data_IF_634716462384
#
_entry.id   IF_634716462384
#
_cell.length_a   1.000
_cell.length_b   1.000
_cell.length_c   1.000
_cell.angle_alpha   90.00
_cell.angle_beta   90.00
_cell.angle_gamma   90.00
#
_symmetry.space_group_name_H-M   'P 1'
#
loop_
_entity.id
_entity.type
_entity.pdbx_description
1 polymer ?
#
# COMPACT_ATOMS: atom_id res chain seq x y z
N UNK A 1 -44.54 30.85 16.31
CA UNK A 1 -43.68 29.37 16.35
C UNK A 1 -42.40 29.24 17.04
N UNK A 2 -41.95 29.08 17.96
CA UNK A 2 -40.35 28.48 18.28
C UNK A 2 -39.90 27.17 17.53
N UNK A 3 -39.18 26.87 16.21
CA UNK A 3 -38.77 26.01 16.10
C UNK A 3 -38.23 24.62 17.09
N UNK A 4 -38.90 23.90 17.17
CA UNK A 4 -38.41 22.78 18.01
C UNK A 4 -36.93 22.49 17.43
N UNK A 5 -36.09 22.04 18.00
CA UNK A 5 -34.70 22.13 17.82
C UNK A 5 -34.37 20.63 16.69
N UNK A 6 -34.67 20.16 15.79
CA UNK A 6 -34.66 19.14 15.14
C UNK A 6 -33.28 18.74 15.73
N UNK A 7 -34.10 17.38 16.18
CA UNK A 7 -32.58 16.30 16.44
C UNK A 7 -31.81 15.86 15.24
N UNK A 8 -30.96 16.18 14.44
CA UNK A 8 -30.71 15.51 12.85
C UNK A 8 -29.77 14.06 13.38
N UNK A 9 -29.16 14.16 14.76
CA UNK A 9 -28.06 12.85 15.50
C UNK A 9 -28.87 12.37 16.34
N UNK A 10 -28.75 10.64 16.89
CA UNK A 10 -29.58 9.95 17.49
C UNK A 10 -28.01 10.42 18.92
N UNK A 11 -27.98 10.73 20.20
CA UNK A 11 -27.71 11.24 21.09
C UNK A 11 -26.27 10.58 21.77
N UNK A 12 -26.13 9.55 21.20
CA UNK A 12 -24.76 8.29 21.19
C UNK A 12 -24.10 7.99 19.80
N UNK A 13 -23.85 9.10 18.98
CA UNK A 13 -23.35 9.49 17.61
C UNK A 13 -22.22 10.73 17.55
N UNK A 14 -21.38 9.88 17.67
CA UNK A 14 -20.00 10.57 17.20
C UNK A 14 -19.82 11.02 16.08
N UNK A 15 -20.02 11.96 14.97
CA UNK A 15 -20.02 12.46 13.91
C UNK A 15 -18.67 13.70 13.96
N UNK A 16 -17.27 12.66 13.26
CA UNK A 16 -16.64 13.92 12.74
C UNK A 16 -16.18 14.02 11.38
N UNK A 17 -16.16 15.36 10.88
CA UNK A 17 -16.57 15.91 9.61
C UNK A 17 -15.03 16.85 8.90
N UNK A 18 -14.78 16.86 7.95
CA UNK A 18 -13.89 17.52 7.04
C UNK A 18 -12.89 16.94 6.99
N UNK A 19 -11.98 17.95 7.32
CA UNK A 19 -10.29 17.60 7.11
C UNK A 19 -10.26 17.03 8.10
N UNK A 20 -10.38 17.10 9.53
CA UNK A 20 -9.88 16.38 10.48
C UNK A 20 -10.27 14.52 10.08
N UNK A 21 -11.28 14.51 9.69
CA UNK A 21 -11.21 12.97 9.00
C UNK A 21 -10.68 12.65 8.03
N UNK A 22 -9.80 13.47 7.14
CA UNK A 22 -8.73 13.02 5.97
C UNK A 22 -7.45 13.22 6.94
N UNK A 23 -7.05 13.58 7.53
CA UNK A 23 -5.92 13.24 8.80
C UNK A 23 -5.75 11.81 9.59
N UNK A 24 -7.24 12.28 10.14
CA UNK A 24 -7.31 11.00 10.47
C UNK A 24 -7.10 9.84 9.75
N UNK A 25 -8.00 9.69 9.19
CA UNK A 25 -7.53 8.52 8.13
C UNK A 25 -6.04 8.28 7.36
N UNK A 26 -5.23 8.86 7.16
CA UNK A 26 -4.34 8.89 6.43
C UNK A 26 -3.09 8.66 7.57
N UNK A 27 -3.16 9.38 9.09
CA UNK A 27 -2.26 8.81 10.16
C UNK A 27 -2.85 7.27 10.62
N UNK A 28 -4.19 6.70 10.80
CA UNK A 28 -4.38 5.60 10.56
C UNK A 28 -4.12 4.40 9.39
N UNK A 29 -4.28 4.83 8.34
CA UNK A 29 -3.70 3.77 7.10
C UNK A 29 -1.99 4.03 7.04
N UNK A 30 -0.87 5.41 7.52
CA UNK A 30 -0.07 4.99 7.67
C UNK A 30 0.53 4.54 8.48
N UNK A 31 0.17 4.41 9.81
CA UNK A 31 0.83 3.83 10.91
C UNK A 31 0.50 1.97 10.72
N UNK A 32 -0.49 1.31 10.03
CA UNK A 32 -0.58 0.61 9.59
C UNK A 32 0.41 0.03 8.83
N UNK A 33 0.42 0.96 7.53
CA UNK A 33 1.50 0.49 6.80
C UNK A 33 2.94 0.43 7.42
N UNK A 34 3.34 1.16 8.29
CA UNK A 34 4.86 1.09 8.55
C UNK A 34 5.10 0.21 9.32
N UNK A 35 3.66 -0.60 10.41
CA UNK A 35 3.84 -1.55 10.97
C UNK A 35 4.64 -2.85 10.37
N UNK A 36 3.91 -3.15 9.16
CA UNK A 36 4.28 -4.12 8.24
C UNK A 36 5.53 -3.47 7.17
N UNK A 37 6.11 -2.42 7.20
CA UNK A 37 6.85 -1.89 6.62
C UNK A 37 8.36 -3.17 6.62
N UNK A 38 8.43 -3.11 7.53
CA UNK A 38 9.67 -3.90 7.59
C UNK A 38 10.11 -5.25 7.07
N UNK A 39 8.58 -5.87 6.77
CA UNK A 39 8.41 -7.17 6.39
C UNK A 39 8.57 -7.27 5.18
N UNK A 40 9.36 -6.20 4.11
CA UNK A 40 9.76 -6.28 2.88
C UNK A 40 10.69 -7.24 2.22
N UNK A 41 10.99 -8.23 1.78
CA UNK A 41 11.79 -8.21 0.97
C UNK A 41 12.18 -9.50 1.65
N UNK A 42 13.98 -9.86 1.31
CA UNK A 42 14.54 -11.61 1.58
C UNK A 42 14.69 -10.91 3.39
N UNK A 43 15.42 -10.04 3.82
CA UNK A 43 15.72 -9.39 4.85
C UNK A 43 14.37 -8.90 5.58
N UNK A 44 13.29 -9.48 5.31
CA UNK A 44 11.94 -9.15 6.26
C UNK A 44 12.49 -9.40 7.77
N UNK A 45 11.98 -8.41 8.79
CA UNK A 45 11.76 -8.92 9.87
C UNK A 45 11.10 -9.29 10.67
N UNK A 46 10.97 -10.53 11.22
CA UNK A 46 9.94 -11.29 11.61
C UNK A 46 8.89 -10.49 13.45
N UNK A 47 7.69 -10.52 13.13
CA UNK A 47 6.43 -9.65 13.83
C UNK A 47 6.38 -11.07 15.09
N UNK A 48 6.24 -10.65 16.47
CA UNK A 48 5.86 -11.56 17.33
C UNK A 48 4.75 -10.91 17.62
N UNK A 49 3.73 -11.75 17.48
CA UNK A 49 1.91 -11.12 17.64
C UNK A 49 1.85 -11.92 19.26
N UNK A 50 1.48 -11.02 20.18
CA UNK A 50 0.33 -11.86 21.05
C UNK A 50 -1.29 -11.87 21.10
N UNK A 51 -1.70 -13.22 21.07
CA UNK A 51 -3.21 -12.79 21.23
C UNK A 51 -3.64 -12.51 22.40
N UNK A 52 -5.07 -11.88 22.66
CA UNK A 52 -5.43 -11.58 24.31
C UNK A 52 -5.38 -12.62 25.13
N UNK A 53 -5.37 -14.24 24.43
CA UNK A 53 -5.85 -15.56 25.15
C UNK A 53 -4.31 -16.09 25.76
N UNK A 54 -3.02 -15.11 25.18
CA UNK A 54 -1.37 -15.62 25.61
C UNK A 54 -1.21 -16.52 24.45
N UNK A 55 -1.77 -16.80 23.23
CA UNK A 55 -0.88 -17.11 21.91
C UNK A 55 -0.10 -16.72 21.48
N UNK A 56 1.25 -17.18 20.98
CA UNK A 56 1.96 -16.09 20.26
C UNK A 56 2.43 -16.41 18.92
N UNK A 57 2.50 -15.72 18.03
CA UNK A 57 2.15 -16.30 16.52
C UNK A 57 3.52 -15.60 15.83
N UNK A 58 4.78 -16.09 15.42
CA UNK A 58 5.37 -15.28 14.54
C UNK A 58 5.65 -15.28 13.24
N UNK A 59 5.51 -14.24 12.78
CA UNK A 59 5.45 -14.12 11.25
C UNK A 59 5.93 -13.17 10.45
N UNK A 60 6.48 -12.98 9.42
CA UNK A 60 7.05 -12.19 8.70
C UNK A 60 5.60 -11.84 7.21
N UNK A 61 4.80 -12.50 7.20
CA UNK A 61 3.58 -12.15 5.85
C UNK A 61 2.80 -10.93 6.72
N UNK A 62 2.89 -9.94 5.92
CA UNK A 62 1.93 -8.85 5.83
C UNK A 62 0.22 -9.39 6.20
N UNK A 63 -0.07 -10.20 5.17
CA UNK A 63 -1.00 -9.80 5.40
C UNK A 63 -1.45 -10.94 6.38
N UNK A 64 -1.17 -12.20 7.18
CA UNK A 64 -1.38 -12.51 8.34
C UNK A 64 -1.08 -11.81 9.33
N UNK A 65 0.11 -10.98 9.50
CA UNK A 65 0.12 -10.08 10.74
C UNK A 65 -1.50 -8.74 10.83
N UNK A 66 -1.58 -8.43 9.74
CA UNK A 66 -2.92 -7.49 10.00
C UNK A 66 -4.65 -8.23 10.12
N UNK A 67 -4.41 -9.85 9.74
CA UNK A 67 -5.26 -10.53 10.65
C UNK A 67 -5.42 -10.43 12.13
N UNK A 68 -4.57 -10.41 12.78
CA UNK A 68 -4.27 -10.56 14.03
C UNK A 68 -4.66 -9.24 14.74
N UNK A 69 -3.83 -8.12 14.00
CA UNK A 69 -3.95 -6.66 14.60
C UNK A 69 -5.34 -6.46 14.88
N UNK A 70 -6.06 -6.24 16.05
CA UNK A 70 -7.01 -5.52 16.41
C UNK A 70 -7.38 -4.32 16.00
N UNK A 71 -8.15 -3.60 15.13
CA UNK A 71 -7.73 -2.43 14.54
C UNK A 71 -9.23 -1.55 15.29
N UNK A 72 -9.30 -0.51 15.59
CA UNK A 72 -10.80 0.08 15.89
C UNK A 72 -11.00 1.42 15.00
N UNK A 73 -10.06 2.00 13.99
CA UNK A 73 -10.22 2.94 13.03
C UNK A 73 -10.71 2.29 11.60
N UNK A 74 -12.37 3.13 11.26
CA UNK A 74 -12.36 2.26 9.97
C UNK A 74 -11.45 2.34 9.16
N UNK A 75 -10.78 3.46 8.74
CA UNK A 75 -9.51 3.60 7.47
C UNK A 75 -9.02 2.44 7.59
N UNK A 76 -8.43 2.24 8.68
CA UNK A 76 -7.33 1.05 8.96
C UNK A 76 -7.99 -0.55 8.63
N UNK A 77 -9.18 -0.72 9.06
CA UNK A 77 -10.16 -1.75 8.66
C UNK A 77 -9.67 -2.04 6.74
N UNK A 78 -10.33 -1.15 6.69
CA UNK A 78 -10.26 -0.98 5.23
C UNK A 78 -8.81 -1.71 4.32
N UNK A 79 -8.04 -1.02 4.99
CA UNK A 79 -6.57 -1.32 4.60
C UNK A 79 -6.74 -3.04 4.82
N UNK A 80 -6.84 -3.60 5.92
CA UNK A 80 -6.62 -4.95 6.12
C UNK A 80 -7.35 -5.39 5.36
N UNK A 81 -8.91 -5.14 4.85
CA UNK A 81 -9.78 -5.86 3.89
C UNK A 81 -9.13 -5.97 2.20
N UNK A 82 -8.36 -4.90 2.05
CA UNK A 82 -7.37 -4.36 0.79
C UNK A 82 -6.23 -5.31 0.88
N UNK A 83 -5.62 -6.01 1.90
CA UNK A 83 -4.66 -6.92 1.40
C UNK A 83 -4.79 -7.77 1.35
N UNK A 84 -6.16 -8.37 2.28
CA UNK A 84 -6.93 -9.94 2.45
C UNK A 84 -7.24 -10.03 0.62
N UNK A 85 -7.97 -8.84 -0.14
CA UNK A 85 -8.45 -9.28 -1.43
C UNK A 85 -6.77 -9.22 -2.51
N UNK A 86 -5.89 -8.71 -2.29
CA UNK A 86 -4.72 -8.47 -2.79
C UNK A 86 -3.96 -9.85 -2.55
N UNK A 87 -4.30 -10.61 -1.40
CA UNK A 87 -3.78 -11.94 -1.08
C UNK A 87 -4.59 -13.03 -2.14
N UNK A 88 -6.13 -12.99 -2.11
CA UNK A 88 -6.92 -13.46 -3.03
C UNK A 88 -6.29 -13.55 -4.18
N UNK A 89 -6.53 -12.25 -4.85
CA UNK A 89 -6.35 -12.30 -6.64
C UNK A 89 -5.35 -12.92 -7.06
N UNK A 90 -4.14 -11.92 -6.30
CA UNK A 90 -2.74 -12.37 -7.38
C UNK A 90 -1.59 -12.65 -5.99
N UNK A 91 -1.89 -13.49 -4.76
CA UNK A 91 -1.52 -13.69 -3.38
C UNK A 91 -0.03 -13.04 -3.56
N UNK A 92 0.78 -12.87 -4.06
CA UNK A 92 1.63 -11.79 -3.72
C UNK A 92 1.60 -10.15 -3.82
N UNK A 93 2.89 -9.20 -2.92
CA UNK A 93 2.48 -7.87 -3.34
C UNK A 93 1.74 -7.36 -2.26
N UNK A 94 1.15 -8.24 -1.60
CA UNK A 94 -0.09 -8.05 -0.19
C UNK A 94 0.79 -6.81 0.80
N UNK A 95 1.86 -6.62 1.01
CA UNK A 95 2.74 -5.59 2.25
C UNK A 95 3.13 -4.58 1.45
N UNK A 96 3.50 -4.60 -0.41
CA UNK A 96 3.45 -3.73 -0.89
C UNK A 96 2.60 -2.54 -1.59
N UNK A 97 1.30 -3.14 -1.50
CA UNK A 97 0.27 -2.49 -1.73
C UNK A 97 -0.14 -1.83 -0.86
N UNK A 98 -0.07 -2.05 0.78
CA UNK A 98 -0.19 -1.33 1.93
C UNK A 98 0.83 -0.34 1.81
N UNK A 99 2.60 -0.65 2.20
CA UNK A 99 3.13 0.35 1.84
C UNK A 99 2.86 1.49 1.11
N UNK A 100 2.66 1.29 -0.18
CA UNK A 100 2.65 2.30 -1.36
C UNK A 100 1.35 3.12 -0.99
N UNK A 101 -0.14 2.51 -0.37
CA UNK A 101 -0.94 3.24 -0.18
C UNK A 101 -0.85 4.12 1.30
N UNK A 102 -0.35 3.77 2.08
CA UNK A 102 0.13 4.87 3.24
C UNK A 102 1.28 5.64 2.76
N UNK A 103 2.20 5.59 2.53
CA UNK A 103 2.84 6.28 1.12
C UNK A 103 2.13 7.40 0.41
N UNK A 104 1.55 6.97 -0.22
CA UNK A 104 0.86 8.06 -1.17
C UNK A 104 -0.17 8.76 -0.45
N UNK A 105 -1.22 8.29 1.14
CA UNK A 105 -1.69 9.41 1.34
C UNK A 105 -0.82 10.05 2.28
N UNK A 106 0.25 9.48 3.17
CA UNK A 106 1.20 10.69 4.15
C UNK A 106 1.53 11.71 2.97
N UNK A 107 2.01 11.44 1.79
CA UNK A 107 2.59 12.14 1.08
C UNK A 107 0.85 13.70 0.38
N UNK A 108 -0.38 13.07 0.60
CA UNK A 108 -0.96 13.15 -0.07
C UNK A 108 -1.54 14.58 1.62
N UNK A 109 -1.18 14.37 2.69
CA UNK A 109 -1.37 15.04 3.79
C UNK A 109 -0.94 16.71 4.08
N UNK A 110 0.05 16.96 3.05
CA UNK A 110 0.88 17.91 3.22
C UNK A 110 0.12 18.80 2.07
N UNK A 111 -0.81 18.57 1.07
CA UNK A 111 -1.48 19.15 -0.02
C UNK A 111 -2.51 19.76 0.97
N UNK A 112 -3.61 18.92 1.74
CA UNK A 112 -4.22 18.89 2.40
C UNK A 112 -4.16 20.49 3.19
N UNK A 113 -3.01 20.21 4.33
CA UNK A 113 -2.88 21.47 4.76
C UNK A 113 -2.48 22.77 4.05
N UNK A 114 -1.45 22.61 2.51
CA UNK A 114 -1.64 23.88 1.65
C UNK A 114 -2.99 24.08 1.39
N UNK A 115 -4.26 23.79 1.90
CA UNK A 115 -5.86 24.35 1.22
C UNK A 115 -5.84 23.51 0.00
N UNK A 116 -5.66 22.80 -0.80
CA UNK A 116 -6.08 21.96 -1.83
C UNK A 116 -6.75 21.29 -1.26
N UNK A 117 -8.15 21.44 -2.35
CA UNK A 117 -9.34 21.11 -2.14
C UNK A 117 -8.80 19.09 -3.03
N UNK A 118 -9.20 18.29 -1.92
CA UNK A 118 -9.03 16.67 -2.38
C UNK A 118 -9.30 16.28 -3.78
N UNK A 119 -10.34 16.35 -4.11
CA UNK A 119 -10.81 16.88 -5.46
C UNK A 119 -9.67 16.65 -6.84
N UNK A 120 -8.83 17.61 -6.64
CA UNK A 120 -7.84 18.01 -7.68
C UNK A 120 -6.33 16.72 -7.41
N UNK A 121 -6.22 16.47 -5.77
CA UNK A 121 -4.79 15.66 -5.60
C UNK A 121 -5.20 14.27 -6.00
N UNK A 122 -7.11 13.67 -6.14
CA UNK A 122 -7.50 12.38 -6.50
C UNK A 122 -7.46 12.91 -8.18
N UNK A 123 -7.51 13.74 -8.73
CA UNK A 123 -7.70 14.04 -10.35
C UNK A 123 -6.24 13.72 -10.56
N UNK A 124 -5.50 14.46 -10.22
CA UNK A 124 -3.82 13.61 -10.59
C UNK A 124 -3.66 12.66 -9.90
N UNK A 125 -3.67 11.52 -9.20
CA UNK A 125 -3.25 10.26 -8.26
C UNK A 125 -4.34 9.26 -9.68
N UNK A 126 -5.40 9.49 -10.15
CA UNK A 126 -5.92 8.77 -11.21
C UNK A 126 -5.32 8.89 -12.85
N UNK A 127 -4.89 10.28 -12.81
CA UNK A 127 -3.92 10.69 -13.96
C UNK A 127 -2.41 9.39 -13.86
N UNK A 128 -1.62 10.03 -12.91
CA UNK A 128 -0.59 9.25 -12.65
C UNK A 128 -0.73 7.73 -12.43
N UNK A 129 -1.78 7.14 -12.30
CA UNK A 129 -2.46 5.56 -12.27
C UNK A 129 -2.06 5.35 -13.86
N UNK A 130 -2.85 6.04 -14.37
CA UNK A 130 -2.81 5.59 -15.95
C UNK A 130 -1.84 5.88 -16.69
N UNK A 131 -0.72 6.63 -16.22
CA UNK A 131 0.49 6.78 -17.10
C UNK A 131 1.49 5.92 -16.33
N UNK A 132 1.54 5.01 -15.30
CA UNK A 132 2.08 3.97 -14.20
C UNK A 132 1.88 2.43 -15.48
N UNK A 133 0.33 2.27 -15.32
CA UNK A 133 0.70 1.05 -15.88
C UNK A 133 0.57 1.13 -17.67
N UNK A 134 0.70 2.73 -18.13
CA UNK A 134 0.74 2.81 -19.52
C UNK A 134 2.65 2.39 -18.96
N UNK A 135 3.53 2.80 -18.76
CA UNK A 135 4.92 2.68 -18.57
C UNK A 135 5.36 1.36 -18.03
N UNK A 136 4.20 1.02 -17.42
CA UNK A 136 4.30 -0.55 -16.82
C UNK A 136 4.42 -1.45 -18.03
N UNK A 137 3.56 -1.23 -18.96
CA UNK A 137 3.24 -1.84 -20.89
C UNK A 137 4.75 -1.52 -21.47
N UNK A 138 5.28 -0.70 -21.31
CA UNK A 138 6.73 0.18 -22.22
C UNK A 138 7.81 -1.27 -21.82
N UNK A 139 8.00 -0.68 -21.00
CA UNK A 139 9.31 -1.65 -20.07
C UNK A 139 8.80 -3.15 -19.66
N UNK A 140 8.06 -3.97 -19.83
CA UNK A 140 7.73 -5.05 -20.01
C UNK A 140 8.51 -6.13 -21.23
N UNK A 141 8.98 -7.03 -20.83
CA UNK A 141 9.54 -8.06 -21.43
C UNK A 141 8.60 -9.27 -21.89
N UNK A 142 7.84 -9.46 -22.87
CA UNK A 142 7.53 -10.80 -22.91
C UNK A 142 8.63 -11.98 -23.27
N UNK A 143 7.99 -13.16 -22.71
CA UNK A 143 8.17 -14.07 -22.28
C UNK A 143 7.87 -15.18 -24.20
N UNK A 144 9.49 -15.47 -24.81
CA UNK A 144 8.73 -16.48 -25.79
C UNK A 144 8.44 -17.93 -25.10
N UNK A 145 8.07 -18.50 -26.07
CA UNK A 145 7.12 -19.56 -25.72
C UNK A 145 8.24 -20.75 -24.79
N UNK A 146 9.65 -20.88 -25.31
CA UNK A 146 10.17 -22.32 -25.02
C UNK A 146 10.47 -21.71 -23.21
N UNK A 147 10.55 -20.65 -22.64
CA UNK A 147 10.90 -19.76 -21.35
C UNK A 147 9.99 -20.54 -20.41
N UNK A 148 8.46 -20.39 -21.30
CA UNK A 148 6.93 -20.52 -20.24
C UNK A 148 6.85 -22.13 -19.54
N UNK A 149 7.66 -23.31 -21.30
CA UNK A 149 7.72 -24.25 -20.24
C UNK A 149 8.16 -24.77 -18.87
N UNK A 150 9.42 -23.81 -18.70
CA UNK A 150 10.65 -24.79 -17.96
C UNK A 150 10.75 -23.25 -16.49
N UNK A 151 9.42 -22.43 -17.07
CA UNK A 151 8.75 -22.05 -15.70
C UNK A 151 7.50 -22.58 -14.72
N UNK A 152 6.87 -23.00 -15.66
CA UNK A 152 5.42 -23.88 -15.32
C UNK A 152 6.29 -25.23 -14.41
N UNK A 153 7.44 -25.45 -15.37
CA UNK A 153 7.79 -27.18 -14.51
C UNK A 153 8.56 -26.85 -12.94
N UNK A 154 8.91 -25.34 -13.09
CA UNK A 154 9.83 -25.29 -12.00
C UNK A 154 8.94 -24.50 -10.49
N UNK A 155 7.88 -23.94 -11.20
CA UNK A 155 7.27 -23.37 -10.46
C UNK A 155 5.34 -24.17 -10.17
N UNK A 156 5.26 -25.32 -9.94
CA UNK A 156 4.18 -26.16 -9.71
C UNK A 156 3.86 -25.85 -8.47
N UNK A 157 4.40 -25.44 -7.47
CA UNK A 157 4.05 -25.52 -6.21
C UNK A 157 4.06 -23.99 -6.15
N UNK A 158 4.07 -22.56 -6.66
CA UNK A 158 4.22 -21.41 -6.67
C UNK A 158 2.54 -21.24 -7.83
N UNK A 159 1.84 -21.70 -8.30
CA UNK A 159 0.89 -21.56 -8.78
C UNK A 159 -0.24 -20.61 -9.45
N UNK A 160 -0.16 -19.53 -8.37
CA UNK A 160 -0.77 -18.32 -8.19
C UNK A 160 0.16 -17.51 -9.33
N UNK A 161 1.80 -17.66 -9.26
CA UNK A 161 2.67 -17.00 -10.35
C UNK A 161 2.36 -17.74 -11.97
N UNK A 162 2.57 -19.11 -11.81
CA UNK A 162 2.08 -19.86 -13.30
C UNK A 162 0.82 -19.02 -13.82
N UNK A 163 -0.42 -19.27 -13.43
CA UNK A 163 -1.11 -18.66 -13.43
C UNK A 163 -1.31 -16.97 -14.64
N UNK A 164 -0.77 -16.69 -13.50
CA UNK A 164 -0.54 -14.80 -13.82
C UNK A 164 0.35 -14.81 -15.14
N UNK A 165 1.40 -15.76 -15.75
CA UNK A 165 2.42 -15.68 -16.44
C UNK A 165 2.10 -16.42 -17.53
N UNK A 166 0.62 -17.20 -16.62
CA UNK A 166 -0.07 -18.27 -18.40
C UNK A 166 -0.82 -16.98 -19.46
N UNK A 167 -1.21 -16.26 -18.40
CA UNK A 167 -2.57 -15.38 -18.69
C UNK A 167 -1.85 -14.28 -19.18
N UNK A 168 -0.70 -13.19 -18.98
CA UNK A 168 -0.01 -12.26 -19.42
C UNK A 168 1.75 -12.63 -19.71
N UNK A 169 2.23 -13.02 -20.21
CA UNK A 169 3.81 -13.35 -20.04
C UNK A 169 4.68 -12.40 -20.05
N UNK A 170 4.43 -11.27 -19.71
CA UNK A 170 5.15 -10.16 -19.37
C UNK A 170 5.89 -10.44 -18.05
N UNK A 171 7.05 -9.95 -18.10
CA UNK A 171 8.15 -9.79 -16.90
C UNK A 171 8.62 -8.39 -16.87
N UNK A 172 9.25 -8.04 -15.46
CA UNK A 172 9.59 -6.82 -14.96
C UNK A 172 10.92 -7.20 -14.02
N UNK A 173 11.89 -6.28 -14.11
CA UNK A 173 12.93 -5.97 -13.35
C UNK A 173 12.52 -6.03 -11.68
N UNK A 174 12.77 -7.45 -11.06
CA UNK A 174 12.61 -6.88 -9.62
C UNK A 174 12.92 -6.03 -8.79
N UNK A 175 13.43 -5.65 -7.75
CA UNK A 175 13.67 -5.72 -6.78
C UNK A 175 13.91 -3.94 -6.79
N UNK A 176 12.67 -3.40 -7.15
CA UNK A 176 12.75 -1.78 -6.95
C UNK A 176 13.48 -0.57 -8.34
N UNK A 177 13.61 -1.73 -9.02
CA UNK A 177 13.86 -1.62 -10.45
C UNK A 177 12.63 -0.55 -11.57
N UNK A 178 11.69 -1.66 -11.44
CA UNK A 178 10.58 -0.94 -12.14
C UNK A 178 10.04 0.58 -10.80
N UNK A 179 9.72 0.66 -9.65
CA UNK A 179 9.59 1.49 -9.02
C UNK A 179 10.27 2.71 -9.25
N UNK A 180 11.80 2.80 -9.22
CA UNK A 180 12.52 3.90 -10.02
C UNK A 180 12.32 4.26 -11.28
N UNK A 181 12.22 3.11 -11.94
CA UNK A 181 11.68 3.93 -13.56
C UNK A 181 10.53 4.60 -13.68
N UNK A 182 9.16 4.18 -12.85
CA UNK A 182 8.30 4.31 -13.01
C UNK A 182 8.43 5.72 -12.70
N UNK A 183 8.45 5.92 -11.45
CA UNK A 183 9.24 7.15 -10.43
C UNK A 183 10.32 8.61 -11.67
N UNK A 184 10.96 8.14 -12.29
CA UNK A 184 11.46 8.72 -13.15
C UNK A 184 10.71 9.50 -14.07
N UNK A 185 10.05 8.64 -15.01
CA UNK A 185 9.65 8.92 -16.65
C UNK A 185 8.27 9.92 -16.08
N UNK A 186 7.40 9.29 -14.61
CA UNK A 186 6.43 10.21 -14.12
C UNK A 186 7.14 11.54 -13.89
N UNK A 187 8.13 11.60 -12.88
CA UNK A 187 8.82 12.76 -12.75
C UNK A 187 9.23 13.91 -14.08
N UNK A 188 9.44 13.05 -15.23
CA UNK A 188 9.94 14.10 -16.26
C UNK A 188 8.77 14.31 -16.82
N UNK A 189 7.43 13.33 -16.72
CA UNK A 189 6.02 14.18 -17.52
C UNK A 189 5.57 15.00 -16.68
N UNK A 190 5.88 15.27 -15.46
CA UNK A 190 5.10 15.80 -14.06
C UNK A 190 5.86 17.78 -14.54
N UNK A 191 7.04 17.63 -15.40
CA UNK A 191 7.67 19.08 -16.12
C UNK A 191 6.73 19.33 -17.07
N UNK A 192 6.13 18.78 -18.23
CA UNK A 192 5.22 19.19 -18.56
C UNK A 192 3.96 19.56 -18.40
N UNK A 193 3.48 19.44 -17.48
CA UNK A 193 2.06 19.45 -16.81
C UNK A 193 2.42 21.17 -16.22
N UNK A 194 1.25 21.47 -16.58
CA UNK A 194 0.86 22.81 -16.07
C UNK A 194 -0.02 22.91 -15.08
N UNK A 195 -0.16 23.63 -13.76
CA UNK A 195 -1.27 24.25 -12.92
C UNK A 195 -0.92 23.49 -11.63
N UNK A 196 -1.26 23.39 -10.94
CA UNK A 196 -1.72 22.74 -9.34
C UNK A 196 -1.92 21.87 -9.08
N UNK A 197 -2.18 20.56 -10.23
CA UNK A 197 -2.32 19.05 -10.10
C UNK A 197 -0.90 18.94 -10.61
N UNK A 198 -0.07 19.60 -10.63
CA UNK A 198 1.69 19.04 -11.18
C UNK A 198 2.04 18.26 -10.07
N UNK A 199 1.79 19.52 -8.94
CA UNK A 199 2.33 18.82 -7.77
C UNK A 199 1.97 17.58 -6.90
N UNK A 200 0.50 17.25 -6.76
CA UNK A 200 0.31 16.32 -6.38
C UNK A 200 0.47 14.83 -7.65
N UNK A 201 0.83 15.03 -8.65
CA UNK A 201 0.88 14.22 -9.62
C UNK A 201 2.29 13.44 -9.42
N UNK A 202 3.64 14.49 -9.19
CA UNK A 202 5.12 14.40 -8.59
C UNK A 202 5.27 13.66 -7.46
N UNK A 203 4.49 13.95 -7.33
CA UNK A 203 4.41 13.55 -5.28
C UNK A 203 4.22 11.69 -4.92
N UNK A 204 3.56 11.30 -6.02
CA UNK A 204 2.91 9.88 -6.49
C UNK A 204 4.53 9.40 -6.87
N UNK A 205 5.05 9.85 -8.22
CA UNK A 205 6.25 9.61 -8.31
C UNK A 205 7.29 9.46 -7.38
N UNK A 206 7.50 10.25 -6.10
CA UNK A 206 8.19 10.09 -5.04
C UNK A 206 8.03 9.07 -4.12
N UNK A 207 6.95 8.64 -4.07
CA UNK A 207 5.92 7.72 -3.12
C UNK A 207 6.12 6.37 -3.38
N UNK A 208 6.72 5.81 -4.96
CA UNK A 208 7.02 4.70 -5.03
C UNK A 208 8.64 4.53 -5.00
N UNK A 209 9.20 5.46 -4.28
CA UNK A 209 10.24 5.22 -3.78
C UNK A 209 10.46 4.79 -2.66
N UNK A 210 9.82 4.32 -2.21
CA UNK A 210 9.63 3.54 -0.65
C UNK A 210 9.95 2.17 -0.97
N UNK A 211 9.29 1.79 -1.78
CA UNK A 211 9.85 0.11 -2.22
C UNK A 211 11.43 -0.31 -2.14
N UNK A 212 12.51 0.93 -2.91
CA UNK A 212 13.60 0.84 -2.76
C UNK A 212 14.17 1.16 -1.30
N UNK A 213 13.54 2.14 -1.58
CA UNK A 213 14.00 2.15 0.04
C UNK A 213 13.78 1.72 1.04
N UNK A 214 12.83 0.95 1.54
CA UNK A 214 12.54 -0.12 2.65
C UNK A 214 13.14 -1.29 2.31
N UNK A 215 13.87 -1.63 1.05
CA UNK A 215 14.45 -2.84 0.98
C UNK A 215 16.10 -2.51 1.16
N UNK A 216 16.55 -1.20 1.08
CA UNK A 216 18.04 -0.57 1.43
C UNK A 216 17.54 -0.97 2.69
N UNK A 217 17.07 -0.46 3.56
CA UNK A 217 16.87 0.04 4.84
C UNK A 217 17.09 -1.58 5.79
N UNK A 218 15.70 -2.50 5.26
CA UNK A 218 16.17 -3.93 6.24
C UNK A 218 17.64 -4.47 5.47
N UNK A 219 18.15 -3.77 4.42
CA UNK A 219 19.35 -4.48 4.15
C UNK A 219 20.74 -3.65 5.56
N UNK A 220 19.93 -3.27 6.57
CA UNK A 220 21.30 -1.76 6.87
C UNK A 220 21.82 -1.31 6.42
N UNK A 221 21.67 -0.61 4.94
CA UNK A 221 22.49 0.02 4.25
C UNK A 221 21.75 1.41 4.15
N UNK A 222 22.50 2.52 3.73
CA UNK A 222 22.46 3.83 3.60
C UNK A 222 21.35 4.31 2.90
N UNK A 223 20.21 4.18 2.92
CA UNK A 223 19.07 4.29 2.29
C UNK A 223 19.12 5.69 1.31
N UNK A 224 19.14 6.86 1.72
CA UNK A 224 20.11 7.90 0.92
C UNK A 224 21.04 7.99 0.27
N UNK A 225 21.91 7.40 0.33
CA UNK A 225 23.22 7.40 -0.68
C UNK A 225 23.07 6.26 -1.75
N UNK A 226 22.64 5.21 -1.51
CA UNK A 226 22.16 3.81 -2.55
C UNK A 226 21.20 4.46 -3.43
N UNK A 227 19.96 5.05 -2.91
CA UNK A 227 18.57 5.83 -3.83
C UNK A 227 19.22 6.63 -4.59
N UNK A 228 20.02 7.37 -3.96
CA UNK A 228 20.55 8.57 -4.64
C UNK A 228 21.68 8.15 -6.24
N UNK A 229 22.39 7.25 -5.94
CA UNK A 229 23.06 6.00 -6.51
C UNK A 229 22.47 5.37 -7.82
N UNK A 230 21.12 5.10 -7.54
CA UNK A 230 19.91 4.63 -8.13
C UNK A 230 19.18 5.48 -8.96
N UNK A 231 18.46 6.19 -8.52
CA UNK A 231 18.43 7.53 -9.36
C UNK A 231 19.44 8.10 -10.74
N UNK A 232 20.58 7.95 -10.07
CA UNK A 232 21.47 8.73 -11.12
C UNK A 232 21.88 7.55 -12.10
N UNK A 233 21.27 5.84 -11.87
CA UNK A 233 21.67 4.90 -13.04
C UNK A 233 19.95 5.08 -13.73
N UNK A 234 19.44 5.40 -13.43
CA UNK A 234 17.80 5.43 -14.32
C UNK A 234 18.21 6.48 -15.63
N UNK A 235 18.77 7.69 -14.59
CA UNK A 235 18.69 9.25 -15.80
C UNK A 235 19.23 8.80 -16.80
N UNK A 236 20.37 7.47 -16.79
CA UNK A 236 20.98 7.29 -18.31
C UNK A 236 19.98 6.35 -18.96
N UNK A 237 20.04 6.32 -20.48
CA UNK A 237 19.37 5.86 -21.18
C UNK A 237 19.78 3.99 -21.32
N UNK A 238 18.74 3.29 -21.12
CA UNK A 238 18.94 2.15 -21.12
C UNK A 238 19.14 0.85 -19.84
N UNK A 239 19.17 1.81 -18.79
CA UNK A 239 19.39 1.05 -17.44
C UNK A 239 18.04 1.27 -16.38
N UNK A 240 16.85 0.58 -17.33
CA UNK A 240 15.77 0.04 -16.82
C UNK A 240 15.44 -0.67 -15.91
N UNK A 241 16.53 -1.75 -15.85
CA UNK A 241 17.07 -3.44 -15.22
C UNK A 241 17.59 -2.73 -13.82
N UNK A 242 18.37 -1.48 -13.67
CA UNK A 242 19.12 -1.45 -12.21
C UNK A 242 18.20 -1.59 -11.27
N UNK A 243 18.19 -2.13 -10.23
CA UNK A 243 17.51 -2.25 -8.88
C UNK A 243 18.30 -2.60 -7.73
N UNK A 244 17.90 -3.08 -6.61
CA UNK A 244 18.40 -3.52 -5.52
C UNK A 244 18.65 -4.72 -5.35
N UNK A 245 19.90 -4.80 -4.34
CA UNK A 245 20.01 -6.57 -4.22
C UNK A 245 19.37 -6.39 -3.25
N UNK A 246 18.15 -7.07 -2.00
CA UNK A 246 17.76 -7.34 -1.09
C UNK A 246 18.61 -8.56 -0.62
N UNK A 247 19.52 -9.00 -0.43
CA UNK A 247 20.67 -9.44 0.30
C UNK A 247 21.52 -8.77 0.59
N UNK A 248 22.38 -7.63 -0.29
CA UNK A 248 23.27 -7.10 -0.07
C UNK A 248 23.11 -5.77 0.18
N UNK A 249 21.92 -5.19 -0.56
CA UNK A 249 21.87 -3.87 -0.32
C UNK A 249 22.54 -2.81 -0.92
N UNK A 250 23.07 -3.56 -2.17
CA UNK A 250 23.90 -2.85 -3.35
C UNK A 250 22.84 -2.54 -4.23
N UNK A 251 23.64 -1.84 -5.44
CA UNK A 251 22.82 -1.61 -6.91
C UNK A 251 23.19 -3.10 -7.53
N UNK A 252 22.31 -3.68 -8.24
CA UNK A 252 22.53 -4.42 -9.39
C UNK A 252 21.45 -4.76 -10.16
N UNK A 253 22.01 -5.63 -11.45
CA UNK A 253 21.22 -5.60 -12.69
C UNK A 253 20.27 -6.52 -12.36
N UNK A 254 19.03 -6.55 -12.24
CA UNK A 254 18.49 -6.97 -12.06
C UNK A 254 17.63 -8.56 -12.99
N UNK A 255 18.25 -8.21 -14.19
CA UNK A 255 18.10 -9.35 -15.49
C UNK A 255 19.21 -10.36 -15.27
N UNK A 256 20.37 -9.49 -15.11
CA UNK A 256 21.48 -10.81 -15.11
C UNK A 256 21.37 -11.37 -13.23
N UNK A 257 20.42 -11.20 -12.59
CA UNK A 257 20.63 -11.57 -11.35
C UNK A 257 19.33 -12.37 -11.37
N UNK A 258 18.85 -12.76 -12.45
CA UNK A 258 17.30 -13.18 -12.48
C UNK A 258 16.37 -13.09 -11.69
N UNK A 259 16.29 -11.86 -11.68
CA UNK A 259 14.82 -11.51 -10.48
C UNK A 259 14.17 -10.66 -11.06
N UNK A 260 13.01 -11.99 -11.55
CA UNK A 260 11.85 -11.20 -12.07
C UNK A 260 10.25 -10.51 -11.42
N UNK A 261 9.81 -10.13 -11.53
CA UNK A 261 8.23 -10.10 -11.30
C UNK A 261 7.55 -9.89 -12.43
N UNK A 262 6.00 -10.92 -12.11
CA UNK A 262 5.17 -10.69 -13.23
C UNK A 262 4.54 -9.28 -13.56
N UNK A 263 4.23 -8.91 -14.68
CA UNK A 263 3.66 -7.00 -14.84
C UNK A 263 2.37 -7.67 -14.44
N UNK A 264 1.98 -8.35 -14.37
CA UNK A 264 0.08 -8.62 -13.99
C UNK A 264 -0.32 -8.12 -12.21
N UNK A 265 1.24 -8.79 -11.57
CA UNK A 265 1.00 -8.43 -10.09
C UNK A 265 1.47 -7.42 -9.82
N UNK A 266 2.96 -6.77 -10.69
CA UNK A 266 2.54 -5.36 -10.62
C UNK A 266 2.15 -4.12 -10.80
N UNK A 267 1.53 -4.26 -11.46
CA UNK A 267 0.02 -3.64 -12.22
C UNK A 267 -0.89 -3.44 -11.25
N UNK A 268 -1.43 -4.81 -10.92
CA UNK A 268 -2.53 -5.07 -9.84
C UNK A 268 -1.90 -4.41 -8.69
N UNK A 269 -0.78 -4.30 -8.34
CA UNK A 269 -0.58 -3.71 -6.87
C UNK A 269 -0.55 -1.75 -6.74
N UNK A 270 -0.57 -1.65 -8.17
CA UNK A 270 -0.50 0.21 -8.37
C UNK A 270 -1.40 0.21 -7.93
N UNK A 271 -2.68 -0.10 -8.86
CA UNK A 271 -3.58 0.42 -8.97
C UNK A 271 -4.79 0.23 -7.71
N UNK A 272 -4.61 -1.15 -6.89
CA UNK A 272 -5.63 -1.49 -5.95
C UNK A 272 -4.32 -0.01 -4.62
N UNK A 273 -3.42 0.22 -5.04
CA UNK A 273 -3.14 0.76 -3.74
C UNK A 273 -3.41 2.80 -4.21
N UNK A 274 -3.35 2.76 -5.36
CA UNK A 274 -3.71 4.40 -5.94
C UNK A 274 -4.89 4.31 -5.49
N UNK A 275 -5.85 3.50 -6.19
CA UNK A 275 -7.39 3.42 -6.18
C UNK A 275 -7.71 3.73 -4.06
N UNK A 276 -7.07 2.98 -3.66
CA UNK A 276 -7.41 2.88 -2.05
C UNK A 276 -6.85 4.32 -1.46
N UNK A 277 -5.99 4.81 -1.89
CA UNK A 277 -5.47 6.41 -1.38
C UNK A 277 -6.39 7.02 -2.02
N UNK A 278 -7.15 7.29 -3.03
CA UNK A 278 -8.55 7.51 -3.56
C UNK A 278 -9.80 7.60 -2.82
N UNK A 279 -9.73 6.63 -2.56
CA UNK A 279 -10.88 5.95 -1.93
C UNK A 279 -10.78 6.67 -0.16
N UNK A 280 -10.10 6.73 0.40
CA UNK A 280 -9.72 6.96 1.45
C UNK A 280 -9.49 8.64 1.84
N UNK A 281 -8.98 9.26 1.15
CA UNK A 281 -9.01 10.69 0.40
C UNK A 281 -10.37 11.20 0.34
N UNK A 282 -11.04 10.59 -0.41
CA UNK A 282 -12.44 11.03 -0.82
C UNK A 282 -13.60 10.75 0.63
N UNK A 283 -13.31 9.87 1.61
CA UNK A 283 -14.35 10.25 3.01
C UNK A 283 -13.84 11.70 3.65
N UNK A 284 -15.05 11.99 3.94
CA UNK A 284 -14.46 13.62 4.68
C UNK A 284 -15.58 13.90 6.37
N UNK A 285 -16.13 12.78 5.94
CA UNK A 285 -17.49 12.38 7.20
C UNK A 285 -17.35 11.07 7.25
N UNK A 286 -17.38 10.23 8.92
CA UNK A 286 -17.42 8.95 9.69
C UNK A 286 -18.49 9.52 10.51
N UNK A 287 -19.19 8.64 10.75
CA UNK A 287 -20.64 8.36 11.71
C UNK A 287 -20.22 7.12 12.56
N UNK A 288 -20.11 7.12 13.65
CA UNK A 288 -19.94 6.21 14.52
C UNK A 288 -21.36 6.19 15.67
N UNK A 289 -21.53 5.71 15.53
CA UNK A 289 -22.43 4.86 16.73
C UNK A 289 -21.96 4.26 18.25
N UNK A 290 -21.36 4.88 19.53
CA UNK A 290 -20.81 4.20 19.94
C UNK A 290 -21.57 3.22 21.08
N UNK A 291 -22.10 2.01 20.80
CA UNK A 291 -22.98 1.52 22.07
C UNK A 291 -22.33 1.61 22.99
N UNK A 292 -23.12 2.21 23.89
CA UNK A 292 -22.63 2.12 25.31
C UNK A 292 -22.59 1.22 25.96
N UNK A 293 -21.34 0.33 26.47
CA UNK A 293 -20.96 -0.74 27.18
C UNK A 293 -21.62 -0.18 28.32
N UNK A 294 -22.65 -0.94 29.08
CA UNK A 294 -23.34 -1.03 30.39
C UNK A 294 -24.78 -0.86 30.13
N UNK A 295 -25.47 -2.32 30.61
CA UNK A 295 -26.29 -2.52 30.87
C UNK A 295 -26.76 -4.09 30.62
N UNK A 296 -25.28 -5.09 30.71
CA UNK A 296 -26.09 -6.41 31.10
C UNK A 296 -25.17 -6.83 32.33
N UNK A 297 -25.78 -5.99 33.36
CA UNK A 297 -25.29 -6.25 34.69
C UNK A 297 -26.58 -5.38 35.89
N UNK A 298 -27.54 -5.83 35.22
CA UNK A 298 -28.76 -5.58 36.46
C UNK A 298 -29.80 -6.76 36.59
N UNK A 299 -29.74 -8.04 35.88
CA UNK A 299 -30.79 -8.94 36.40
C UNK A 299 -30.33 -10.35 37.01
N UNK A 300 -29.32 -10.30 37.97
CA UNK A 300 -28.75 -11.08 38.72
C UNK A 300 -28.62 -11.04 40.10
N UNK A 301 -29.57 -10.87 40.84
CA UNK A 301 -29.85 -10.82 42.39
C UNK A 301 -30.99 -10.87 42.85
N UNK A 302 -31.49 -11.65 43.91
CA UNK A 302 -32.69 -11.37 45.01
C UNK A 302 -33.52 -12.22 43.96
N UNK A 303 -33.23 -13.72 44.71
CA UNK A 303 -34.54 -14.63 45.27
C UNK A 303 -33.84 -15.36 46.58
N UNK A 304 -33.48 -14.61 47.74
CA UNK A 304 -33.69 -15.22 49.08
C UNK A 304 -34.85 -16.11 49.38
N UNK A 305 -34.50 -17.43 49.64
CA UNK A 305 -35.34 -18.07 50.69
C UNK A 305 -35.97 -17.48 51.46
N UNK A 306 -37.67 -17.21 51.46
CA UNK A 306 -38.01 -17.42 53.07
C UNK A 306 -39.62 -18.42 52.95
N UNK A 307 -39.33 -19.16 53.80
CA UNK A 307 -40.74 -20.02 53.98
C UNK A 307 -40.50 -21.49 53.58
#
# INVERSE_FOLDING_TARGET
MMGRPVLVLSQNIKRESGRKVQIGNITAAKTIADIIRTCLGPRAMMKMLLDPMGGIVMTNDGNAILREIQVQHPAAKSMIEISRTQDEEVGDGTTSVIILAGEMLSVAEHFLEQQMHPTVVISAYRQALDDMLNILKDISHCLTDDLSQEVERNLQDAMQVCRNVLLDPHLLPGGGAVEMEVSHRLTERSRALTGVEQWPYRTVAQALEVIPRTLIQNCGASAIRVLTSLRAKHTQEGNTSWGINGETGTLAEMEQLGIWEPLAVKAQTYKTAVETAILLLRIDDIVSGHKKKGDDQAGGALMEDKE
#
